data_IF_840325411346
#
_entry.id   IF_840325411346
#
_cell.length_a   1.000
_cell.length_b   1.000
_cell.length_c   1.000
_cell.angle_alpha   90.00
_cell.angle_beta   90.00
_cell.angle_gamma   90.00
#
_symmetry.space_group_name_H-M   'P 1'
#
loop_
_entity.id
_entity.type
_entity.pdbx_description
1 polymer ?
#
# COMPACT_ATOMS: atom_id res chain seq x y z
N UNK A 1 -6.93 16.13 8.04
CA UNK A 1 -8.59 16.60 8.23
C UNK A 1 -8.53 17.29 9.93
N UNK A 2 -10.05 17.46 10.26
CA UNK A 2 -10.14 18.15 11.84
C UNK A 2 -10.85 17.09 12.24
N UNK A 3 -10.75 16.44 13.82
CA UNK A 3 -10.76 15.43 14.70
C UNK A 3 -12.63 15.94 14.48
N UNK A 4 -13.04 16.97 14.38
CA UNK A 4 -14.86 17.05 14.48
C UNK A 4 -14.91 16.33 13.40
N UNK A 5 -14.56 16.59 12.21
CA UNK A 5 -14.83 16.17 11.42
C UNK A 5 -14.71 14.33 10.86
N UNK A 6 -13.33 14.06 11.30
CA UNK A 6 -13.13 12.66 11.92
C UNK A 6 -14.41 11.84 12.51
N UNK A 7 -14.94 12.66 13.45
CA UNK A 7 -15.68 12.10 14.75
C UNK A 7 -17.15 11.74 13.78
N UNK A 8 -17.10 13.06 12.78
CA UNK A 8 -18.72 13.25 11.97
C UNK A 8 -18.55 11.56 11.15
N UNK A 9 -17.81 11.61 10.01
CA UNK A 9 -17.52 10.46 9.24
C UNK A 9 -18.01 9.18 10.00
N UNK A 10 -17.16 8.86 11.62
CA UNK A 10 -17.74 7.69 12.03
C UNK A 10 -18.74 7.84 12.65
N UNK A 11 -19.84 8.81 12.79
CA UNK A 11 -21.37 8.60 13.09
C UNK A 11 -22.04 8.56 12.05
N UNK A 12 -21.79 8.98 10.45
CA UNK A 12 -22.37 8.88 9.64
C UNK A 12 -22.02 7.18 8.83
N UNK A 13 -21.20 6.66 9.15
CA UNK A 13 -21.30 4.91 9.17
C UNK A 13 -21.91 4.44 10.22
N UNK A 14 -21.80 4.68 11.46
CA UNK A 14 -22.54 4.16 12.39
C UNK A 14 -24.18 3.99 11.85
N UNK A 15 -24.89 5.48 11.38
CA UNK A 15 -25.76 5.15 11.11
C UNK A 15 -26.40 4.77 9.86
N UNK A 16 -25.16 4.48 8.68
CA UNK A 16 -25.58 3.33 7.57
C UNK A 16 -25.45 1.89 8.69
N UNK A 17 -24.80 1.88 9.34
CA UNK A 17 -25.33 0.27 9.62
C UNK A 17 -25.92 0.29 10.49
N UNK A 18 -26.57 0.95 11.18
CA UNK A 18 -28.47 1.24 11.90
C UNK A 18 -29.33 0.98 10.68
N UNK A 19 -29.23 1.96 9.58
CA UNK A 19 -29.94 1.66 8.69
C UNK A 19 -30.30 0.07 7.98
N UNK A 20 -28.85 -0.83 8.07
CA UNK A 20 -28.61 -1.99 8.09
C UNK A 20 -28.73 -2.02 5.95
N UNK A 21 -28.78 -3.66 6.20
CA UNK A 21 -28.90 -3.98 5.00
C UNK A 21 -27.81 -4.81 4.25
N UNK A 22 -27.79 -5.19 2.97
CA UNK A 22 -26.78 -5.79 2.05
C UNK A 22 -26.03 -4.47 1.69
N UNK A 23 -24.53 -4.66 1.86
CA UNK A 23 -23.69 -6.08 2.22
C UNK A 23 -23.23 -5.68 3.81
N UNK A 24 -24.11 -4.34 4.72
CA UNK A 24 -23.82 -4.19 5.98
C UNK A 24 -24.39 -4.65 7.25
N UNK A 25 -24.99 -5.90 7.16
CA UNK A 25 -26.05 -7.22 7.44
C UNK A 25 -24.77 -8.13 7.83
N UNK A 26 -23.77 -8.50 7.12
CA UNK A 26 -22.29 -8.78 7.02
C UNK A 26 -21.56 -8.44 8.02
N UNK A 27 -21.61 -7.35 8.32
CA UNK A 27 -20.37 -6.85 9.54
C UNK A 27 -21.11 -7.03 11.05
N UNK A 28 -19.83 -7.69 11.12
CA UNK A 28 -19.39 -8.19 12.66
C UNK A 28 -18.95 -7.47 13.86
N UNK A 29 -17.96 -6.37 13.64
CA UNK A 29 -17.08 -5.54 14.66
C UNK A 29 -16.91 -4.73 13.80
N UNK A 30 -16.74 -2.91 14.42
CA UNK A 30 -16.03 -2.19 13.86
C UNK A 30 -14.75 -1.96 14.63
N UNK A 31 -13.74 -2.13 15.06
CA UNK A 31 -12.30 -1.43 15.50
C UNK A 31 -11.86 -0.06 14.84
N UNK A 32 -11.57 1.25 15.70
CA UNK A 32 -10.92 2.02 15.48
C UNK A 32 -9.69 2.33 15.68
N UNK A 33 -8.43 2.42 15.01
CA UNK A 33 -7.14 2.35 15.48
C UNK A 33 -6.58 4.11 14.97
N UNK A 34 -4.89 4.13 14.90
CA UNK A 34 -4.45 5.02 14.81
C UNK A 34 -4.47 5.93 15.49
N UNK A 35 -4.31 7.11 14.83
CA UNK A 35 -3.88 8.88 14.97
C UNK A 35 -5.44 9.24 15.84
N UNK A 36 -6.55 8.86 15.13
CA UNK A 36 -7.79 9.98 15.71
C UNK A 36 -8.43 8.12 16.91
N UNK A 37 -8.29 6.95 16.78
CA UNK A 37 -7.96 6.64 18.63
C UNK A 37 -7.52 7.08 19.42
N UNK A 38 -5.98 7.73 19.17
CA UNK A 38 -4.99 8.35 19.91
C UNK A 38 -5.50 9.48 21.00
N UNK A 39 -6.53 9.94 19.93
CA UNK A 39 -6.83 11.51 20.29
C UNK A 39 -6.48 12.75 19.10
N UNK A 40 -6.07 11.98 18.46
CA UNK A 40 -5.21 13.42 17.49
C UNK A 40 -6.41 14.66 17.25
N UNK A 41 -5.99 15.66 17.53
CA UNK A 41 -6.57 16.99 16.76
C UNK A 41 -6.50 16.91 15.08
N UNK A 42 -5.99 16.78 14.60
CA UNK A 42 -5.75 16.78 13.20
C UNK A 42 -5.26 15.42 12.18
N UNK A 43 -6.06 14.64 12.39
CA UNK A 43 -5.65 13.05 11.91
C UNK A 43 -5.67 13.21 10.56
N UNK A 44 -5.08 12.94 9.66
CA UNK A 44 -5.04 12.51 7.94
C UNK A 44 -6.82 11.95 7.66
N UNK A 45 -6.82 10.91 8.13
CA UNK A 45 -8.10 10.05 7.86
C UNK A 45 -7.81 9.08 9.48
N UNK A 46 -9.02 8.08 9.16
CA UNK A 46 -9.61 7.53 10.17
C UNK A 46 -9.26 5.98 9.95
N UNK A 47 -8.74 5.77 11.12
CA UNK A 47 -8.28 3.91 10.24
C UNK A 47 -9.15 3.08 11.22
N UNK A 48 -9.72 2.44 10.14
CA UNK A 48 -11.05 1.14 10.99
C UNK A 48 -10.38 -0.20 10.75
N UNK A 49 -10.54 -0.79 11.77
CA UNK A 49 -10.79 -2.62 10.97
C UNK A 49 -12.32 -3.22 11.00
N UNK A 50 -12.58 -3.95 10.15
CA UNK A 50 -14.01 -4.06 9.84
C UNK A 50 -14.16 -5.88 9.87
N UNK A 51 -14.34 -6.52 11.08
CA UNK A 51 -14.84 -8.05 10.93
C UNK A 51 -15.86 -8.31 10.68
N UNK A 52 -16.25 -9.33 9.23
CA UNK A 52 -17.08 -9.61 8.49
C UNK A 52 -17.32 -10.93 8.32
N UNK A 53 -18.24 -11.57 7.69
CA UNK A 53 -18.99 -13.16 7.94
C UNK A 53 -18.76 -12.90 6.22
N UNK A 54 -18.90 -13.78 5.90
CA UNK A 54 -19.05 -13.71 4.04
C UNK A 54 -20.27 -14.80 3.61
N UNK A 55 -21.08 -14.18 3.00
CA UNK A 55 -22.49 -15.13 2.25
C UNK A 55 -21.85 -15.69 0.63
N UNK A 56 -22.44 -16.43 0.06
CA UNK A 56 -22.51 -16.50 -1.38
C UNK A 56 -22.19 -15.89 -2.20
N UNK A 57 -23.25 -14.69 -1.98
CA UNK A 57 -23.17 -12.74 -2.80
C UNK A 57 -21.74 -12.36 -2.89
N UNK A 58 -21.23 -11.94 -1.50
CA UNK A 58 -20.32 -11.11 -1.22
C UNK A 58 -18.82 -12.11 -1.97
N UNK A 59 -18.57 -13.53 -1.69
CA UNK A 59 -18.02 -14.54 -2.41
C UNK A 59 -18.23 -14.84 -3.39
N UNK A 60 -19.09 -14.29 -4.51
CA UNK A 60 -19.08 -14.39 -5.99
C UNK A 60 -18.45 -13.00 -6.19
N UNK A 61 -18.72 -12.24 -5.34
CA UNK A 61 -18.45 -10.56 -5.83
C UNK A 61 -16.87 -10.71 -6.00
N UNK A 62 -16.31 -11.08 -4.63
CA UNK A 62 -15.09 -11.14 -4.90
C UNK A 62 -14.11 -11.83 -5.41
N UNK A 63 -14.94 -13.00 -6.01
CA UNK A 63 -13.73 -13.65 -7.18
C UNK A 63 -13.89 -13.39 -8.47
N UNK A 64 -15.44 -12.39 -8.75
CA UNK A 64 -15.46 -11.66 -9.86
C UNK A 64 -14.48 -10.47 -9.77
N UNK A 65 -14.37 -10.11 -8.48
CA UNK A 65 -13.51 -8.43 -9.07
C UNK A 65 -12.03 -9.07 -9.00
N UNK A 66 -11.80 -10.17 -8.74
CA UNK A 66 -10.51 -10.57 -8.80
C UNK A 66 -9.77 -10.99 -10.11
N UNK A 67 -11.17 -11.57 -10.45
CA UNK A 67 -10.56 -11.87 -11.74
C UNK A 67 -10.74 -11.03 -13.31
N UNK A 68 -11.90 -9.70 -12.62
CA UNK A 68 -11.18 -8.99 -13.53
C UNK A 68 -10.20 -7.33 -13.10
N UNK A 69 -9.76 -7.92 -12.11
CA UNK A 69 -8.78 -6.65 -11.51
C UNK A 69 -9.60 -5.73 -10.98
N UNK A 70 -10.17 -5.61 -10.02
CA UNK A 70 -10.95 -4.29 -9.42
C UNK A 70 -10.67 -4.61 -7.90
N UNK A 71 -10.98 -3.82 -7.36
CA UNK A 71 -11.21 -3.83 -5.77
C UNK A 71 -11.63 -4.67 -5.50
N UNK A 72 -11.88 -6.13 -4.78
CA UNK A 72 -12.19 -6.73 -4.25
C UNK A 72 -13.60 -6.62 -3.01
N UNK A 73 -13.06 -5.64 -2.51
CA UNK A 73 -13.88 -4.73 -1.15
C UNK A 73 -14.75 -3.34 -1.82
N UNK A 74 -15.09 -3.37 -3.05
CA UNK A 74 -15.56 -2.05 -3.49
C UNK A 74 -16.82 -1.79 -2.70
N UNK A 75 -17.76 -2.50 -2.77
CA UNK A 75 -19.15 -3.36 -2.71
C UNK A 75 -19.54 -2.63 -1.07
N UNK A 76 -18.52 -3.21 -0.17
CA UNK A 76 -18.08 -3.44 1.13
C UNK A 76 -18.29 -1.81 1.69
N UNK A 77 -16.66 -1.60 1.17
CA UNK A 77 -16.15 0.47 1.07
C UNK A 77 -17.18 0.90 1.03
N UNK A 78 -17.97 1.08 -0.07
CA UNK A 78 -19.04 2.09 -0.70
C UNK A 78 -20.08 1.67 0.25
N UNK A 79 -20.84 0.81 0.98
CA UNK A 79 -21.56 0.83 1.68
C UNK A 79 -21.35 1.17 2.81
N UNK A 80 -20.38 1.55 3.65
CA UNK A 80 -19.56 1.86 5.08
C UNK A 80 -19.12 3.44 4.63
N UNK A 81 -18.85 3.93 3.91
CA UNK A 81 -18.31 4.92 3.81
C UNK A 81 -18.83 6.10 2.96
N UNK A 82 -19.83 5.43 1.96
CA UNK A 82 -20.78 5.87 0.71
C UNK A 82 -19.38 6.69 0.14
N UNK A 83 -19.47 8.16 0.14
CA UNK A 83 -18.51 8.85 -1.14
C UNK A 83 -17.04 9.56 -0.10
N UNK A 84 -16.82 8.85 0.92
CA UNK A 84 -16.15 9.60 2.19
C UNK A 84 -15.09 9.32 1.63
N UNK A 85 -13.69 10.19 1.61
CA UNK A 85 -12.42 10.07 1.59
C UNK A 85 -11.74 9.79 2.72
N UNK A 86 -12.34 10.32 3.98
CA UNK A 86 -11.60 10.54 5.05
C UNK A 86 -11.59 9.15 6.09
N UNK A 87 -11.90 8.04 5.40
CA UNK A 87 -12.39 6.40 6.65
C UNK A 87 -11.30 5.41 5.52
N UNK A 88 -10.38 4.66 6.02
CA UNK A 88 -9.19 3.84 5.57
C UNK A 88 -10.06 2.73 6.18
N UNK A 89 -10.62 2.08 5.09
CA UNK A 89 -11.05 0.36 6.28
C UNK A 89 -10.24 -0.58 5.72
N UNK A 90 -9.66 -1.41 6.76
CA UNK A 90 -9.00 -3.06 6.29
C UNK A 90 -10.30 -4.19 7.06
N UNK A 91 -10.20 -4.95 6.27
CA UNK A 91 -11.05 -6.27 6.17
C UNK A 91 -10.81 -7.61 6.86
N UNK A 92 -10.56 -7.88 7.51
CA UNK A 92 -10.70 -8.82 8.31
C UNK A 92 -9.10 -9.01 8.82
N UNK A 93 -8.57 -8.46 8.98
CA UNK A 93 -7.17 -8.15 9.15
C UNK A 93 -7.05 -7.85 10.69
N UNK A 94 -7.79 -8.01 11.96
CA UNK A 94 -7.49 -8.07 13.40
C UNK A 94 -6.80 -8.03 13.94
N UNK A 95 -6.27 -9.71 13.51
CA UNK A 95 -5.70 -10.03 14.31
C UNK A 95 -4.26 -10.00 13.91
N UNK A 96 -3.78 -9.33 12.60
CA UNK A 96 -2.70 -8.78 12.02
C UNK A 96 -2.18 -7.91 12.62
N UNK A 97 -3.13 -6.64 12.68
CA UNK A 97 -2.85 -5.12 13.49
C UNK A 97 -2.57 -5.74 15.17
N UNK A 98 -2.90 -6.47 15.59
CA UNK A 98 -2.60 -6.86 17.26
C UNK A 98 -1.90 -7.46 16.91
N UNK A 99 -0.90 -8.64 16.36
CA UNK A 99 0.24 -9.47 16.26
C UNK A 99 1.78 -8.08 15.81
N UNK A 100 1.17 -7.20 15.31
CA UNK A 100 1.78 -5.52 14.66
C UNK A 100 1.66 -4.98 15.98
N UNK A 101 1.48 -4.97 17.03
CA UNK A 101 1.44 -4.23 18.19
C UNK A 101 0.21 -2.77 18.31
N UNK A 102 -0.57 -3.23 17.12
CA UNK A 102 -1.84 -1.66 17.28
C UNK A 102 -2.60 -2.22 18.17
N UNK A 103 -2.68 -1.07 19.10
CA UNK A 103 -3.96 -0.84 19.71
C UNK A 103 -5.15 -0.71 19.08
N UNK A 104 -6.45 -1.62 18.91
CA UNK A 104 -7.40 -1.32 18.35
C UNK A 104 -8.71 -1.22 19.21
N UNK A 105 -8.93 0.11 19.15
CA UNK A 105 -10.54 0.51 20.16
C UNK A 105 -11.59 -0.31 19.56
N UNK A 106 -12.38 -1.32 20.25
CA UNK A 106 -13.72 -1.51 19.77
C UNK A 106 -14.87 -0.54 19.93
N UNK A 107 -14.93 -0.37 18.79
CA UNK A 107 -16.35 0.89 18.34
C UNK A 107 -18.01 0.01 18.54
N UNK A 108 -17.92 -0.88 17.73
CA UNK A 108 -19.30 -1.68 17.57
C UNK A 108 -19.21 -2.78 17.45
N UNK A 109 -20.28 -3.97 17.98
CA UNK A 109 -20.11 -5.17 18.14
C UNK A 109 -21.29 -5.70 17.20
N UNK A 110 -21.65 -6.27 16.33
CA UNK A 110 -23.14 -6.52 16.33
C UNK A 110 -24.35 -7.78 17.04
N UNK A 111 -25.28 -7.29 17.29
CA UNK A 111 -26.10 -7.60 18.42
C UNK A 111 -25.93 -6.36 19.57
N UNK A 112 -25.34 -4.96 19.50
CA UNK A 112 -25.28 -4.43 20.72
C UNK A 112 -26.12 -2.88 20.04
N UNK A 113 -26.86 -2.14 20.49
CA UNK A 113 -27.17 -1.08 20.18
C UNK A 113 -26.50 -0.11 19.69
N UNK A 114 -26.80 1.01 18.67
CA UNK A 114 -25.65 1.84 18.02
C UNK A 114 -25.46 2.78 18.93
N UNK A 115 -26.91 3.12 19.99
CA UNK A 115 -26.66 3.89 21.08
C UNK A 115 -24.93 3.64 21.62
N UNK A 116 -24.71 2.47 21.97
CA UNK A 116 -23.46 2.03 23.14
C UNK A 116 -22.24 2.40 22.19
N UNK A 117 -22.46 2.52 21.10
CA UNK A 117 -21.12 2.44 19.72
C UNK A 117 -20.71 4.01 20.00
N UNK A 118 -21.69 5.11 19.84
CA UNK A 118 -21.68 6.35 19.78
C UNK A 118 -21.12 6.97 21.08
N UNK A 119 -21.80 6.35 22.14
CA UNK A 119 -21.41 6.67 23.71
C UNK A 119 -19.69 6.08 23.37
N UNK A 120 -18.79 5.06 23.14
CA UNK A 120 -17.59 4.79 22.81
C UNK A 120 -16.74 5.86 21.99
N UNK A 121 -17.69 6.20 20.82
CA UNK A 121 -16.71 7.16 20.49
C UNK A 121 -16.62 8.62 20.97
N UNK A 122 -17.76 8.86 21.42
CA UNK A 122 -17.67 9.77 22.01
C UNK A 122 -16.23 9.95 23.70
N UNK A 123 -16.19 9.04 23.84
CA UNK A 123 -15.40 8.78 24.97
C UNK A 123 -13.95 8.81 24.45
N UNK A 124 -13.64 8.73 23.02
CA UNK A 124 -12.31 8.54 22.70
C UNK A 124 -11.89 10.19 22.74
N UNK A 125 -11.48 10.79 23.66
CA UNK A 125 -11.16 12.24 24.62
C UNK A 125 -10.15 13.06 23.33
N UNK A 126 -10.34 14.14 22.78
CA UNK A 126 -9.08 14.80 22.54
C UNK A 126 -8.03 14.74 23.15
N UNK A 127 -6.72 14.14 22.75
CA UNK A 127 -5.19 14.46 23.25
C UNK A 127 -4.19 15.18 22.56
N UNK A 128 -4.04 16.45 22.79
CA UNK A 128 -3.43 17.45 21.94
C UNK A 128 -1.80 16.67 21.76
N UNK A 129 -1.56 15.97 22.81
CA UNK A 129 -0.38 15.16 23.05
C UNK A 129 -0.40 13.93 21.60
N UNK A 130 -1.33 13.75 21.61
CA UNK A 130 -1.20 12.61 20.69
C UNK A 130 -0.95 13.18 19.11
N UNK A 131 -0.19 13.10 18.82
CA UNK A 131 0.73 13.12 18.00
C UNK A 131 0.37 12.61 16.29
N UNK A 132 1.03 12.37 15.53
CA UNK A 132 1.50 11.39 14.22
C UNK A 132 1.42 10.35 15.16
N UNK A 133 1.51 9.03 15.26
CA UNK A 133 2.15 8.11 15.87
C UNK A 133 3.90 7.87 15.14
N UNK A 134 4.24 7.47 16.19
CA UNK A 134 5.86 7.14 16.10
C UNK A 134 6.00 6.89 14.47
N UNK A 135 6.86 7.78 13.78
CA UNK A 135 7.11 7.10 12.43
C UNK A 135 8.07 5.60 12.47
N UNK A 136 7.13 4.80 13.11
CA UNK A 136 8.34 3.47 13.54
C UNK A 136 8.90 3.20 12.37
N UNK A 137 10.26 2.47 12.09
CA UNK A 137 10.52 1.94 10.80
C UNK A 137 10.54 3.23 9.17
N UNK A 138 11.14 4.50 10.25
CA UNK A 138 11.93 5.15 9.17
C UNK A 138 13.47 4.99 9.00
N UNK A 139 13.57 5.45 7.67
CA UNK A 139 15.17 4.96 7.32
C UNK A 139 15.38 6.44 6.49
N UNK A 140 16.10 7.21 5.89
CA UNK A 140 17.07 8.30 5.25
C UNK A 140 15.84 8.17 3.78
N UNK A 141 16.27 6.86 3.37
CA UNK A 141 15.37 6.61 1.95
C UNK A 141 14.12 7.12 1.51
N UNK A 142 13.57 7.05 2.83
CA UNK A 142 11.75 7.76 2.91
C UNK A 142 11.23 8.88 2.98
N UNK A 143 12.82 9.95 2.94
CA UNK A 143 12.62 11.37 3.58
C UNK A 143 11.75 12.05 2.52
N UNK A 144 11.13 12.28 2.70
CA UNK A 144 9.91 13.84 1.41
C UNK A 144 9.08 12.62 0.33
N UNK A 145 8.93 11.21 1.07
CA UNK A 145 7.88 9.96 0.42
C UNK A 145 7.51 9.14 1.38
N UNK A 146 7.63 9.22 2.48
CA UNK A 146 7.16 8.88 3.59
C UNK A 146 5.80 8.12 3.28
N UNK A 147 4.62 9.19 3.05
CA UNK A 147 3.47 9.29 2.82
C UNK A 147 3.18 8.48 1.98
N UNK A 148 3.90 7.96 0.78
CA UNK A 148 3.39 7.33 -0.29
C UNK A 148 4.17 5.65 -0.35
N UNK A 149 4.89 5.19 1.15
CA UNK A 149 5.06 3.99 1.33
C UNK A 149 4.52 3.50 2.44
N UNK A 150 3.77 2.28 2.43
CA UNK A 150 2.87 1.61 2.91
C UNK A 150 3.52 1.37 4.21
N UNK A 151 2.73 1.62 5.28
CA UNK A 151 3.78 1.36 6.78
C UNK A 151 4.26 -0.32 6.50
N UNK A 152 3.58 -1.54 5.87
CA UNK A 152 4.15 -2.90 6.08
C UNK A 152 5.06 -2.57 5.44
N UNK A 153 5.10 -1.57 4.27
CA UNK A 153 6.47 -2.09 3.15
C UNK A 153 7.68 -1.35 4.16
N UNK A 154 7.16 0.06 4.97
CA UNK A 154 8.12 0.57 5.38
C UNK A 154 8.85 -0.43 6.78
N UNK A 155 7.73 -1.19 7.19
CA UNK A 155 8.90 -2.39 8.32
C UNK A 155 9.47 -3.17 7.70
N UNK A 156 9.38 -3.96 6.35
CA UNK A 156 9.62 -5.26 6.23
C UNK A 156 11.42 -4.08 5.56
N UNK A 157 11.19 -2.92 4.82
CA UNK A 157 12.41 -2.47 4.15
C UNK A 157 13.56 -1.84 5.61
N UNK A 158 12.68 -1.53 6.60
CA UNK A 158 13.98 -1.21 7.35
C UNK A 158 14.46 -2.25 7.83
N UNK A 159 13.72 -3.60 8.35
CA UNK A 159 14.30 -4.54 9.01
C UNK A 159 15.62 -4.84 7.95
N UNK A 160 15.30 -4.99 6.88
CA UNK A 160 16.07 -5.32 5.65
C UNK A 160 17.39 -4.71 5.67
N UNK A 161 17.53 -3.09 6.23
CA UNK A 161 18.66 -2.25 6.54
C UNK A 161 18.76 -2.48 7.62
N UNK A 162 18.13 -2.37 8.86
CA UNK A 162 18.57 -2.58 10.71
C UNK A 162 19.17 -4.24 10.58
N UNK A 163 18.92 -5.24 9.44
CA UNK A 163 19.86 -6.55 9.67
C UNK A 163 20.76 -6.54 8.70
N UNK A 164 21.26 -5.88 8.00
CA UNK A 164 22.34 -5.87 6.84
C UNK A 164 22.07 -6.24 5.38
N UNK A 165 20.70 -7.17 5.49
CA UNK A 165 20.46 -7.71 4.55
C UNK A 165 20.38 -6.88 3.38
N UNK A 166 19.98 -6.20 3.55
CA UNK A 166 20.04 -5.08 1.95
C UNK A 166 20.46 -3.60 2.59
N UNK A 167 21.04 -2.92 1.06
CA UNK A 167 20.98 -1.04 1.22
C UNK A 167 19.70 -0.47 0.34
N UNK A 168 19.16 0.31 0.98
CA UNK A 168 18.04 1.18 0.20
C UNK A 168 18.82 2.76 0.08
N UNK A 169 18.25 3.14 -1.11
CA UNK A 169 18.65 4.18 -1.47
C UNK A 169 17.23 4.87 -2.30
N UNK A 170 16.99 6.63 -2.17
CA UNK A 170 16.06 7.15 -2.95
C UNK A 170 16.94 7.76 -4.13
N UNK A 171 16.26 7.79 -4.89
CA UNK A 171 17.04 7.94 -6.42
C UNK A 171 15.95 8.89 -6.75
N UNK A 172 16.15 10.25 -7.23
CA UNK A 172 15.26 11.01 -8.14
C UNK A 172 15.44 10.53 -9.60
N UNK A 173 14.59 10.23 -10.36
CA UNK A 173 14.97 10.03 -11.82
C UNK A 173 14.71 11.21 -12.47
N UNK A 174 15.25 11.41 -13.57
CA UNK A 174 15.33 12.02 -14.33
C UNK A 174 13.97 11.99 -15.51
N UNK A 175 13.36 12.85 -16.07
CA UNK A 175 11.84 12.71 -16.64
C UNK A 175 12.65 12.29 -18.55
N UNK A 176 13.22 11.99 -18.87
CA UNK A 176 13.84 11.62 -20.21
C UNK A 176 13.55 10.43 -20.87
N UNK A 177 13.75 9.87 -22.06
CA UNK A 177 13.47 8.68 -22.58
C UNK A 177 14.62 8.13 -22.87
N UNK A 178 14.55 6.77 -22.42
CA UNK A 178 15.64 5.59 -23.26
C UNK A 178 16.01 5.76 -24.75
N UNK A 179 16.95 5.36 -25.12
CA UNK A 179 17.74 5.49 -26.21
C UNK A 179 17.86 4.56 -26.87
N UNK A 180 17.71 3.32 -26.15
CA UNK A 180 17.50 1.77 -26.65
C UNK A 180 16.61 1.10 -27.32
N UNK A 181 16.69 0.62 -28.36
CA UNK A 181 15.70 0.34 -29.08
C UNK A 181 14.45 -0.79 -28.03
N UNK A 182 15.02 -1.49 -27.66
CA UNK A 182 14.07 -2.78 -27.00
C UNK A 182 13.34 -2.17 -25.62
N UNK A 183 13.66 -0.73 -24.95
CA UNK A 183 13.69 -0.22 -24.43
C UNK A 183 12.20 0.57 -24.85
N UNK A 184 12.49 1.52 -25.93
CA UNK A 184 11.44 1.90 -26.77
C UNK A 184 10.13 1.35 -27.09
N UNK A 185 10.73 -0.28 -27.33
CA UNK A 185 9.91 -0.93 -27.58
C UNK A 185 9.15 -1.79 -26.34
N UNK A 186 9.51 -2.03 -25.10
CA UNK A 186 9.16 -2.22 -23.86
C UNK A 186 7.87 -0.94 -23.33
N UNK A 187 8.15 0.21 -23.91
CA UNK A 187 7.13 1.56 -23.61
C UNK A 187 5.86 1.57 -24.22
N UNK A 188 6.01 0.39 -25.42
CA UNK A 188 4.75 0.53 -25.68
C UNK A 188 3.25 -0.69 -25.18
N UNK A 189 3.61 -1.08 -24.31
CA UNK A 189 3.12 -1.72 -23.13
C UNK A 189 1.75 -0.45 -22.57
N UNK A 190 1.98 0.59 -22.26
CA UNK A 190 1.57 1.79 -21.94
C UNK A 190 1.03 2.57 -22.81
N UNK A 191 -0.13 3.31 -22.89
CA UNK A 191 -0.52 4.70 -23.57
C UNK A 191 0.39 6.02 -23.59
N UNK A 192 0.71 6.58 -24.49
CA UNK A 192 1.53 8.10 -24.06
C UNK A 192 1.53 9.21 -22.83
N UNK A 193 -0.21 8.71 -22.36
CA UNK A 193 -0.44 9.47 -21.60
C UNK A 193 -0.58 8.53 -20.25
N UNK A 194 -0.23 7.45 -20.11
CA UNK A 194 0.36 6.80 -19.05
C UNK A 194 0.89 6.85 -17.71
N UNK A 195 0.97 7.40 -16.39
CA UNK A 195 2.04 7.75 -15.53
C UNK A 195 2.86 6.62 -16.08
N UNK A 196 2.79 5.21 -16.24
CA UNK A 196 3.59 4.08 -15.87
C UNK A 196 4.65 4.35 -16.92
N UNK A 197 4.04 4.71 -18.52
CA UNK A 197 4.77 4.68 -19.21
C UNK A 197 6.16 5.95 -19.57
N UNK A 198 5.70 6.84 -18.39
CA UNK A 198 6.56 8.07 -18.25
C UNK A 198 8.08 7.02 -16.74
N UNK A 199 7.15 6.62 -15.71
CA UNK A 199 8.48 5.90 -15.14
C UNK A 199 8.84 5.25 -15.34
N UNK A 200 8.96 3.97 -16.09
CA UNK A 200 9.20 3.03 -17.24
C UNK A 200 10.19 3.69 -17.71
N UNK A 201 9.91 4.68 -18.60
CA UNK A 201 10.86 5.90 -19.63
C UNK A 201 12.32 6.20 -18.81
N UNK A 202 11.50 6.68 -17.44
CA UNK A 202 12.77 7.12 -17.06
C UNK A 202 13.56 6.48 -15.97
N UNK A 203 13.05 5.06 -15.96
CA UNK A 203 14.04 4.27 -14.93
C UNK A 203 14.72 3.61 -16.05
N UNK A 204 14.47 3.12 -17.25
CA UNK A 204 15.31 2.83 -18.17
C UNK A 204 16.73 3.59 -19.00
N UNK A 205 16.08 4.57 -19.33
CA UNK A 205 17.04 5.89 -19.54
C UNK A 205 17.80 5.83 -18.03
N UNK A 206 17.86 5.79 -16.46
CA UNK A 206 18.56 5.90 -15.86
C UNK A 206 19.24 4.39 -15.82
N UNK A 207 18.66 3.73 -16.25
CA UNK A 207 19.93 2.01 -16.03
C UNK A 207 20.82 2.11 -17.36
N UNK A 208 20.10 3.02 -18.72
CA UNK A 208 21.00 3.42 -19.82
C UNK A 208 21.98 4.08 -19.20
N UNK A 209 21.97 4.87 -18.92
CA UNK A 209 22.78 5.93 -18.66
C UNK A 209 24.11 5.15 -17.48
N UNK A 210 23.78 4.63 -16.57
CA UNK A 210 24.80 4.09 -15.39
C UNK A 210 24.97 2.48 -16.15
N UNK A 211 25.02 2.38 -17.40
CA UNK A 211 25.62 1.35 -18.42
C UNK A 211 24.80 0.09 -17.89
N UNK A 212 23.69 -0.44 -17.93
CA UNK A 212 23.25 -1.43 -17.07
C UNK A 212 22.66 -2.52 -18.15
N UNK A 213 22.35 -3.58 -18.15
CA UNK A 213 22.08 -3.98 -19.58
C UNK A 213 20.84 -4.60 -19.25
N UNK A 214 20.03 -4.27 -20.47
CA UNK A 214 18.51 -4.26 -20.89
C UNK A 214 18.28 -5.48 -20.42
N UNK A 215 19.16 -6.67 -21.08
CA UNK A 215 18.79 -8.22 -21.44
C UNK A 215 18.04 -9.18 -20.57
N UNK A 216 18.59 -8.00 -19.12
CA UNK A 216 18.19 -9.07 -17.53
C UNK A 216 17.51 -8.48 -16.98
N UNK A 217 16.48 -7.36 -17.53
CA UNK A 217 16.11 -6.36 -16.67
C UNK A 217 14.36 -6.82 -16.67
N UNK A 218 13.72 -6.91 -15.70
CA UNK A 218 12.28 -7.52 -15.69
C UNK A 218 11.59 -6.21 -14.80
N UNK A 219 10.88 -5.93 -15.86
CA UNK A 219 10.66 -4.51 -16.12
C UNK A 219 8.32 -4.77 -15.68
N UNK A 220 8.05 -4.81 -14.51
CA UNK A 220 6.59 -4.46 -14.15
C UNK A 220 6.26 -5.57 -14.64
N UNK A 221 6.17 -6.88 -13.95
CA UNK A 221 6.10 -8.48 -14.32
C UNK A 221 6.65 -8.78 -16.16
N UNK A 222 7.51 -8.15 -16.64
CA UNK A 222 7.38 -8.61 -18.08
C UNK A 222 8.96 -8.07 -18.30
N UNK A 223 9.78 -9.36 -19.21
CA UNK A 223 11.09 -8.91 -19.13
C UNK A 223 11.07 -7.08 -21.00
N UNK A 224 12.48 -6.69 -20.58
CA UNK A 224 12.18 -5.82 -21.51
C UNK A 224 12.90 -6.44 -22.94
N UNK A 225 14.02 -7.15 -23.05
CA UNK A 225 14.01 -7.84 -23.72
C UNK A 225 13.99 -9.47 -23.44
N UNK A 226 13.54 -10.46 -24.21
CA UNK A 226 13.71 -12.09 -24.29
C UNK A 226 11.90 -12.22 -23.69
N UNK A 227 11.96 -13.79 -22.80
CA UNK A 227 10.86 -13.85 -22.43
C UNK A 227 10.97 -14.52 -21.32
N UNK A 228 9.91 -14.24 -20.25
CA UNK A 228 9.78 -14.81 -19.03
C UNK A 228 10.00 -16.28 -18.76
N UNK A 229 9.87 -16.92 -19.93
CA UNK A 229 9.45 -18.21 -20.01
C UNK A 229 11.19 -18.67 -20.15
N UNK A 230 12.44 -18.00 -20.48
CA UNK A 230 13.82 -18.35 -20.51
C UNK A 230 14.28 -18.38 -19.22
N UNK A 231 15.68 -19.39 -19.41
CA UNK A 231 16.23 -19.67 -18.05
C UNK A 231 17.51 -18.27 -17.50
N UNK A 232 16.83 -17.04 -17.90
CA UNK A 232 17.63 -15.65 -17.62
C UNK A 232 17.04 -15.41 -16.00
N UNK A 233 18.70 -15.31 -15.36
CA UNK A 233 18.54 -14.84 -14.18
C UNK A 233 18.50 -13.18 -14.30
N UNK A 234 17.28 -13.24 -13.49
CA UNK A 234 17.00 -11.42 -14.12
C UNK A 234 18.18 -10.32 -12.61
N UNK A 235 19.10 -9.76 -13.46
CA UNK A 235 19.69 -9.26 -12.35
C UNK A 235 18.91 -7.81 -12.24
N UNK A 236 17.95 -7.22 -12.62
CA UNK A 236 17.51 -5.51 -11.92
C UNK A 236 15.84 -6.25 -12.14
N UNK A 237 15.16 -5.83 -11.22
CA UNK A 237 13.53 -5.70 -11.17
C UNK A 237 13.02 -4.37 -11.15
N UNK A 238 12.19 -4.27 -11.58
CA UNK A 238 11.45 -3.18 -11.42
C UNK A 238 10.09 -2.70 -11.37
N UNK A 239 9.35 -2.09 -10.58
CA UNK A 239 8.50 -2.18 -9.73
C UNK A 239 7.76 -0.42 -9.65
N UNK A 240 6.32 -0.31 -10.16
CA UNK A 240 5.70 0.72 -9.80
C UNK A 240 4.05 0.36 -8.98
N UNK A 241 4.41 1.56 -7.94
CA UNK A 241 3.17 1.69 -6.86
C UNK A 241 2.88 0.54 -5.84
N UNK A 242 4.22 -0.05 -5.63
CA UNK A 242 3.86 -1.63 -4.74
C UNK A 242 3.35 -2.70 -5.22
N UNK A 243 2.92 -2.87 -6.78
CA UNK A 243 1.97 -3.47 -7.22
C UNK A 243 2.74 -5.02 -6.63
N UNK A 244 4.13 -4.80 -7.29
CA UNK A 244 4.60 -6.42 -7.08
C UNK A 244 5.42 -6.54 -5.49
N UNK A 245 5.35 -5.47 -4.42
CA UNK A 245 5.51 -5.80 -3.19
C UNK A 245 5.74 -7.40 -2.95
N UNK A 246 4.66 -8.15 -3.38
CA UNK A 246 4.95 -9.44 -2.66
C UNK A 246 6.05 -10.22 -3.24
N UNK A 247 6.45 -9.85 -4.41
CA UNK A 247 7.48 -10.69 -5.67
C UNK A 247 8.99 -10.16 -4.51
N UNK A 248 9.07 -9.04 -4.13
CA UNK A 248 10.52 -8.25 -4.14
C UNK A 248 11.31 -9.09 -3.42
N UNK A 249 10.89 -9.56 -1.73
CA UNK A 249 11.49 -10.45 -1.43
C UNK A 249 12.25 -12.13 -2.57
N UNK A 250 11.66 -12.40 -3.22
CA UNK A 250 11.83 -13.95 -4.04
C UNK A 250 12.80 -13.49 -4.95
N UNK A 251 12.82 -11.75 -5.32
CA UNK A 251 13.77 -11.97 -6.41
C UNK A 251 15.14 -11.19 -5.68
N UNK A 252 15.26 -10.51 -4.62
CA UNK A 252 16.09 -10.02 -3.70
C UNK A 252 17.23 -11.44 -3.11
N UNK A 253 16.63 -12.61 -2.77
CA UNK A 253 17.12 -14.23 -2.68
C UNK A 253 17.56 -14.57 -3.98
N UNK A 254 17.26 -13.97 -5.14
CA UNK A 254 17.52 -14.82 -5.98
C UNK A 254 18.88 -13.62 -6.93
N UNK A 255 19.19 -12.55 -5.80
CA UNK A 255 20.37 -11.63 -6.15
C UNK A 255 20.19 -10.73 -7.15
N UNK A 256 18.51 -10.60 -7.51
CA UNK A 256 18.45 -9.15 -8.40
C UNK A 256 18.21 -8.17 -7.46
N UNK A 257 18.58 -6.74 -8.08
CA UNK A 257 18.53 -5.73 -7.83
C UNK A 257 17.32 -4.93 -8.11
N UNK A 258 16.65 -4.15 -6.94
CA UNK A 258 14.84 -3.77 -6.98
C UNK A 258 14.58 -2.37 -7.33
N UNK A 259 14.47 -1.74 -8.26
CA UNK A 259 13.55 -0.38 -8.09
C UNK A 259 12.58 -0.18 -8.46
N UNK A 260 11.75 0.29 -7.27
CA UNK A 260 10.44 0.72 -6.91
C UNK A 260 10.41 1.84 -6.92
N UNK A 261 9.47 2.36 -8.04
CA UNK A 261 8.86 3.78 -8.78
C UNK A 261 7.83 3.87 -7.46
N UNK A 262 8.09 4.38 -6.51
CA UNK A 262 6.95 4.66 -5.46
C UNK A 262 5.56 5.38 -5.63
N UNK A 263 5.71 5.87 -6.57
CA UNK A 263 4.69 7.10 -6.82
C UNK A 263 4.52 7.23 -8.80
N UNK A 264 4.02 6.59 -9.28
CA UNK A 264 4.22 7.01 -10.65
C UNK A 264 3.47 8.13 -11.18
N UNK A 265 3.93 9.06 -11.47
CA UNK A 265 3.38 10.34 -11.74
C UNK A 265 3.28 11.21 -13.03
N UNK A 266 2.09 11.73 -14.00
CA UNK A 266 2.40 12.24 -14.66
C UNK A 266 3.30 13.62 -15.02
N UNK A 267 3.08 14.58 -13.88
CA UNK A 267 3.81 15.80 -14.12
C UNK A 267 4.95 16.07 -12.86
N UNK A 268 4.85 15.52 -11.75
CA UNK A 268 5.46 15.65 -10.39
C UNK A 268 6.95 14.48 -10.46
N UNK A 269 8.39 15.29 -9.81
CA UNK A 269 9.17 14.66 -9.89
C UNK A 269 8.99 13.05 -9.89
N UNK A 270 9.65 11.78 -10.39
CA UNK A 270 9.53 10.78 -10.02
C UNK A 270 10.66 10.46 -9.16
N UNK A 271 10.37 9.65 -7.93
CA UNK A 271 11.32 9.34 -6.95
C UNK A 271 11.12 7.57 -7.11
N UNK A 272 12.30 7.26 -7.15
CA UNK A 272 12.55 5.67 -7.14
C UNK A 272 13.26 5.17 -5.73
N UNK A 273 12.97 4.16 -5.14
CA UNK A 273 14.30 3.34 -4.04
C UNK A 273 14.36 2.28 -4.39
N UNK A 274 16.08 2.10 -4.91
CA UNK A 274 16.45 1.22 -5.26
C UNK A 274 16.86 0.62 -3.99
N UNK A 275 16.79 -1.27 -4.09
CA UNK A 275 16.59 -1.80 -3.14
C UNK A 275 18.45 -3.08 -3.48
N UNK A 276 19.19 -2.87 -2.85
CA UNK A 276 20.39 -3.59 -3.26
C UNK A 276 20.89 -4.44 -2.59
N UNK A 277 20.70 -5.53 -2.44
CA UNK A 277 21.55 -6.80 -1.73
C UNK A 277 22.71 -7.19 -1.31
N UNK A 278 22.79 -7.09 0.44
CA UNK A 278 24.05 -6.93 0.67
C UNK A 278 24.82 -8.36 1.11
N UNK A 279 23.41 -9.03 1.77
CA UNK A 279 24.01 -10.21 2.76
C UNK A 279 22.16 -11.47 2.31
N UNK A 280 22.60 -12.43 1.70
CA UNK A 280 21.56 -13.21 0.99
C UNK A 280 21.03 -14.38 2.31
N UNK A 281 22.51 -14.57 3.32
CA UNK A 281 22.26 -14.95 3.99
C UNK A 281 20.98 -14.88 5.01
N UNK A 282 20.84 -13.45 5.39
CA UNK A 282 19.92 -12.91 6.52
C UNK A 282 18.76 -12.25 6.20
N UNK A 283 18.76 -12.75 4.57
CA UNK A 283 16.66 -12.08 4.05
C UNK A 283 16.14 -12.99 4.85
N UNK A 284 14.89 -12.41 5.07
CA UNK A 284 13.60 -13.34 5.17
C UNK A 284 13.53 -14.33 4.25
N UNK A 285 13.35 -15.52 4.66
CA UNK A 285 12.61 -16.23 3.12
C UNK A 285 11.52 -16.36 3.40
N UNK A 286 10.94 -16.36 1.91
CA UNK A 286 9.70 -16.20 1.26
C UNK A 286 9.18 -17.72 1.45
#
# INVERSE_FOLDING_TARGET
>A
MKRERATTLLNDMLDRLEEGGWPLDLVDEILVFGSYARGALNPSDVDIVVEHRRDSRLTSEFLHALSYGRDPSASMKRALKGNSRGLQIHFGERKTFEAEGFELTMLWTRGEPMTAARTRLAAIAPDPTAGRASRDHMIEAFDGIDRWVPRPVRIDLTDLVDRKAATIRQLQLADVRPSHPAALEALTRWSDTSPLRRAAAAVLAHLEANAQPLDSVYLHGDPVIGSRYSDTAWQIGVGFDWRHYRSIAHHLEEGTDWFEVVRPTRTQPLHALHITVQDRAVLPRS
#
